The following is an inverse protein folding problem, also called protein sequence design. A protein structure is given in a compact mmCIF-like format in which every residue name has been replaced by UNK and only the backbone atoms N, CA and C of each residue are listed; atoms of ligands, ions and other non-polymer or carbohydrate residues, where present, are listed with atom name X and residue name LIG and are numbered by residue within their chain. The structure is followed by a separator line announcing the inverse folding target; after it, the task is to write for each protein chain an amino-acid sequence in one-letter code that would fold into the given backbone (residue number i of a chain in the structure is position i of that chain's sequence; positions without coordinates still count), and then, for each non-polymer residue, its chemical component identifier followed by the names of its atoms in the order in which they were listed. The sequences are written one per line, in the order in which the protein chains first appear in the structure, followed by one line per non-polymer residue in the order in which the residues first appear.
data_IF_856760689185
#
_entry.id   IF_856760689185
#
_cell.length_a   1.000
_cell.length_b   1.000
_cell.length_c   1.000
_cell.angle_alpha   90.00
_cell.angle_beta   90.00
_cell.angle_gamma   90.00
#
_symmetry.space_group_name_H-M   'P 1'
#
loop_
_entity.id
_entity.type
_entity.pdbx_description
1 polymer ?
#
# COMPACT_ATOMS: atom_id res chain seq x y z
N UNK A 1 1.76 -0.43 16.67
CA UNK A 1 2.51 -1.44 15.64
C UNK A 1 1.96 -1.35 14.00
N UNK A 2 2.70 -0.61 12.84
CA UNK A 2 2.13 -1.22 11.68
C UNK A 2 1.92 -2.78 11.27
N UNK A 3 0.72 -3.06 10.53
CA UNK A 3 0.45 -4.17 10.12
C UNK A 3 0.54 -4.11 8.53
N UNK A 4 1.68 -4.93 7.43
CA UNK A 4 1.30 -4.90 6.37
C UNK A 4 0.90 -6.16 6.08
N UNK A 5 -0.23 -6.05 4.72
CA UNK A 5 -0.63 -7.35 4.02
C UNK A 5 0.07 -6.88 3.02
N UNK A 6 1.15 -7.89 1.75
CA UNK A 6 1.36 -7.99 0.74
C UNK A 6 0.49 -9.00 -0.55
N UNK A 7 0.27 -8.04 -1.14
CA UNK A 7 -0.57 -8.82 -1.95
C UNK A 7 0.08 -9.58 -3.08
N UNK A 8 0.33 -10.75 -3.40
CA UNK A 8 0.74 -11.48 -4.69
C UNK A 8 0.35 -11.79 -5.93
N UNK A 9 0.58 -12.14 -6.54
CA UNK A 9 -0.19 -13.42 -8.13
C UNK A 9 0.88 -13.76 -8.52
N UNK A 10 2.31 -14.10 -8.36
CA UNK A 10 3.28 -14.77 -8.57
C UNK A 10 3.90 -13.66 -10.01
N UNK A 11 3.76 -12.70 -10.75
CA UNK A 11 3.75 -12.41 -11.42
C UNK A 11 5.21 -11.51 -11.25
N UNK A 12 5.80 -11.06 -12.00
CA UNK A 12 7.31 -9.91 -12.05
C UNK A 12 6.95 -9.29 -11.08
N UNK A 13 5.55 -8.63 -11.64
CA UNK A 13 5.52 -6.93 -11.31
C UNK A 13 5.24 -6.87 -9.38
N UNK A 14 4.57 -8.39 -9.15
CA UNK A 14 4.47 -8.58 -7.70
C UNK A 14 5.54 -8.53 -7.10
N UNK A 15 6.71 -9.01 -7.66
CA UNK A 15 8.20 -8.78 -6.97
C UNK A 15 8.19 -7.51 -6.12
N UNK A 16 8.19 -6.45 -7.12
CA UNK A 16 8.38 -5.40 -6.61
C UNK A 16 7.57 -4.87 -5.71
N UNK A 17 6.28 -5.69 -4.91
CA UNK A 17 5.17 -5.04 -4.28
C UNK A 17 6.15 -6.18 -2.78
N UNK A 18 6.46 -7.62 -3.18
CA UNK A 18 7.49 -7.75 -2.08
C UNK A 18 8.36 -6.98 -1.03
N UNK A 19 9.46 -7.03 -2.35
CA UNK A 19 10.60 -5.93 -2.13
C UNK A 19 9.94 -4.75 -1.00
N UNK A 20 9.34 -4.35 -1.73
CA UNK A 20 8.65 -2.63 -0.86
C UNK A 20 8.41 -3.25 0.52
N UNK A 21 7.52 -4.17 0.84
CA UNK A 21 7.21 -4.66 1.87
C UNK A 21 7.98 -5.01 3.22
N UNK A 22 9.03 -6.14 2.55
CA UNK A 22 10.19 -6.27 2.93
C UNK A 22 10.94 -4.97 3.47
N UNK A 23 11.34 -3.99 2.53
CA UNK A 23 12.08 -2.94 3.48
C UNK A 23 11.20 -1.76 4.50
N UNK A 24 9.88 -1.72 4.13
CA UNK A 24 8.87 -1.48 5.05
C UNK A 24 9.00 -2.20 6.82
N UNK A 25 9.09 -3.32 6.61
CA UNK A 25 8.94 -4.45 7.34
C UNK A 25 10.38 -4.21 8.49
N UNK A 26 11.26 -3.80 7.92
CA UNK A 26 12.59 -3.72 8.22
C UNK A 26 13.09 -2.60 8.89
N UNK A 27 12.35 -1.59 7.96
CA UNK A 27 12.81 0.08 8.57
C UNK A 27 11.76 0.55 9.80
N UNK A 28 10.33 -0.53 9.81
CA UNK A 28 9.74 -0.15 10.69
C UNK A 28 9.20 -1.17 11.73
N UNK A 29 9.81 -2.32 11.86
CA UNK A 29 9.99 -3.18 12.77
C UNK A 29 8.19 -3.74 12.71
N UNK A 30 7.39 -3.63 11.44
CA UNK A 30 6.22 -3.76 11.43
C UNK A 30 5.93 -5.42 11.39
N UNK A 31 4.63 -5.83 11.56
CA UNK A 31 4.09 -6.95 11.14
C UNK A 31 3.93 -7.08 9.68
N UNK A 32 4.42 -8.29 9.15
CA UNK A 32 3.96 -8.55 7.43
C UNK A 32 3.33 -10.33 7.72
N UNK A 33 2.40 -10.28 5.90
CA UNK A 33 1.91 -10.83 5.90
C UNK A 33 1.91 -11.30 3.98
N UNK A 34 1.96 -12.13 3.74
CA UNK A 34 1.60 -12.22 2.59
C UNK A 34 0.58 -12.78 2.03
N UNK A 35 -0.44 -12.79 1.13
CA UNK A 35 -1.64 -13.10 0.77
C UNK A 35 -1.61 -13.15 -0.85
N UNK A 36 -2.01 -14.26 -1.28
CA UNK A 36 -2.53 -14.66 -2.94
C UNK A 36 -4.30 -15.09 -2.66
N UNK A 37 -4.96 -14.61 -3.56
CA UNK A 37 -6.57 -14.42 -3.97
C UNK A 37 -6.49 -15.71 -4.76
N UNK A 38 -7.56 -16.35 -5.11
CA UNK A 38 -7.98 -17.21 -6.02
C UNK A 38 -9.30 -17.18 -6.53
N UNK A 39 -9.51 -17.07 -7.61
CA UNK A 39 -11.12 -16.96 -7.77
C UNK A 39 -11.80 -18.69 -7.97
N UNK A 40 -12.94 -18.56 -7.27
CA UNK A 40 -13.24 -20.17 -6.74
C UNK A 40 -13.84 -20.58 -5.61
N UNK A 41 -13.79 -21.77 -5.38
CA UNK A 41 -14.12 -22.02 -3.87
C UNK A 41 -13.03 -22.93 -3.43
N UNK A 42 -12.85 -23.00 -1.90
CA UNK A 42 -11.58 -23.59 -1.65
C UNK A 42 -11.85 -25.79 -1.71
N UNK A 43 -13.45 -25.70 -1.82
CA UNK A 43 -14.29 -27.29 -1.55
C UNK A 43 -13.62 -27.55 -3.41
N UNK A 44 -13.10 -27.28 -4.40
CA UNK A 44 -12.94 -27.39 -5.23
C UNK A 44 -11.52 -27.73 -6.19
N UNK A 45 -10.44 -27.46 -5.12
CA UNK A 45 -8.92 -28.16 -5.54
C UNK A 45 -9.03 -29.16 -4.34
N UNK A 46 -8.06 -30.28 -4.82
CA UNK A 46 -7.56 -31.47 -4.11
C UNK A 46 -7.02 -30.49 -2.82
N UNK A 47 -7.32 -30.85 -1.25
CA UNK A 47 -6.71 -30.29 -0.24
C UNK A 47 -5.13 -30.65 -0.16
N UNK A 48 -3.98 -30.27 -0.51
CA UNK A 48 -2.85 -30.48 0.05
C UNK A 48 -2.80 -31.47 1.34
N UNK A 49 -2.02 -32.14 1.47
CA UNK A 49 -1.47 -32.81 2.41
C UNK A 49 -1.21 -31.96 3.36
N UNK A 50 -2.48 -31.68 4.50
CA UNK A 50 -3.22 -30.59 5.49
C UNK A 50 -1.83 -31.34 7.02
N UNK A 51 -1.35 -30.66 7.63
CA UNK A 51 -0.53 -30.83 8.59
C UNK A 51 1.08 -31.74 8.54
N UNK A 52 1.27 -32.03 7.08
CA UNK A 52 2.29 -32.63 6.77
C UNK A 52 3.32 -31.96 6.57
N UNK A 53 5.18 -31.99 6.75
CA UNK A 53 5.52 -31.27 6.57
C UNK A 53 6.12 -31.87 5.19
N UNK A 54 5.83 -30.20 3.89
CA UNK A 54 6.49 -30.80 2.44
C UNK A 54 7.29 -30.53 2.37
N UNK A 55 8.87 -31.23 1.89
CA UNK A 55 9.81 -30.84 1.54
C UNK A 55 9.60 -30.02 0.11
N UNK A 56 9.92 -28.61 -0.13
CA UNK A 56 9.84 -27.75 -0.94
C UNK A 56 10.79 -27.77 -2.59
N UNK A 57 11.64 -29.18 -2.26
CA UNK A 57 11.72 -29.46 -3.34
C UNK A 57 10.42 -30.51 -4.01
N UNK A 58 9.99 -30.87 -3.95
CA UNK A 58 8.43 -31.05 -3.78
C UNK A 58 7.22 -29.78 -4.58
N UNK A 59 7.96 -28.91 -4.70
CA UNK A 59 7.55 -27.68 -4.77
C UNK A 59 5.99 -27.99 -6.04
N UNK A 60 6.73 -28.25 -7.40
CA UNK A 60 5.34 -28.67 -8.44
C UNK A 60 4.38 -29.14 -8.19
N UNK A 61 4.55 -30.13 -6.66
CA UNK A 61 3.16 -30.82 -6.03
C UNK A 61 2.05 -29.73 -6.03
N UNK A 62 2.51 -28.74 -5.07
CA UNK A 62 1.72 -28.03 -4.33
C UNK A 62 0.68 -27.27 -5.76
N UNK A 63 -0.80 -27.32 -5.12
CA UNK A 63 -1.46 -26.31 -5.84
C UNK A 63 -1.13 -24.93 -5.76
N UNK A 64 -1.58 -24.34 -7.28
CA UNK A 64 -0.56 -22.91 -7.48
C UNK A 64 -0.48 -21.93 -6.47
N UNK A 65 -1.65 -21.87 -6.00
CA UNK A 65 -1.70 -20.46 -5.14
C UNK A 65 -0.42 -20.93 -3.59
N UNK A 66 -0.27 -21.86 -3.11
CA UNK A 66 0.94 -22.29 -2.52
C UNK A 66 2.12 -22.24 -3.57
N UNK A 67 2.10 -22.85 -4.91
CA UNK A 67 3.53 -22.25 -5.40
C UNK A 67 3.91 -20.81 -5.34
N UNK A 68 2.37 -20.15 -5.74
CA UNK A 68 3.04 -18.14 -5.86
C UNK A 68 3.64 -18.48 -4.23
N UNK A 69 2.99 -18.54 -3.02
CA UNK A 69 3.20 -18.16 -1.73
C UNK A 69 4.83 -18.77 -1.27
N UNK A 70 4.93 -20.20 -1.78
CA UNK A 70 6.43 -20.57 -1.65
C UNK A 70 7.54 -19.42 -2.44
N UNK A 71 7.01 -19.16 -3.45
CA UNK A 71 7.85 -18.32 -4.26
C UNK A 71 7.79 -17.03 -3.92
N UNK A 72 6.93 -16.67 -3.28
CA UNK A 72 7.23 -15.33 -2.38
C UNK A 72 8.08 -15.43 -1.19
N UNK A 73 8.37 -16.36 -0.45
CA UNK A 73 8.61 -16.74 0.64
C UNK A 73 10.35 -16.93 0.17
N UNK A 74 10.57 -17.38 -0.85
CA UNK A 74 11.92 -17.60 -1.64
C UNK A 74 12.12 -15.90 -1.99
N UNK A 75 11.83 -14.99 -2.16
CA UNK A 75 11.84 -13.82 -2.09
C UNK A 75 12.13 -12.84 -1.13
N UNK A 76 11.48 -13.17 -0.14
CA UNK A 76 11.55 -13.09 1.41
C UNK A 76 12.81 -13.16 2.14
N UNK A 77 13.03 -14.68 1.29
CA UNK A 77 14.46 -14.81 2.31
C UNK A 77 15.82 -14.66 1.41
N UNK A 78 15.43 -14.47 -0.16
CA UNK A 78 16.48 -13.82 -0.97
C UNK A 78 17.17 -12.32 0.16
N UNK A 79 16.12 -11.52 -0.04
CA UNK A 79 16.08 -10.37 0.56
C UNK A 79 16.31 -10.22 2.72
N UNK A 80 16.82 -11.36 3.13
CA UNK A 80 17.43 -12.16 4.12
C UNK A 80 16.41 -11.84 5.25
N UNK A 81 14.93 -11.57 4.76
CA UNK A 81 13.82 -11.00 5.98
C UNK A 81 13.25 -12.64 6.78
N UNK A 82 13.57 -13.96 5.95
CA UNK A 82 13.29 -15.06 5.93
C UNK A 82 14.59 -16.21 6.50
N UNK A 83 14.73 -17.42 7.59
CA UNK A 83 15.33 -18.14 7.32
C UNK A 83 15.12 -19.13 5.83
N UNK A 84 15.79 -19.30 5.12
CA UNK A 84 15.49 -20.37 3.72
C UNK A 84 14.79 -21.60 4.62
N UNK A 85 13.34 -21.62 3.69
CA UNK A 85 12.72 -22.79 3.86
C UNK A 85 13.22 -24.11 3.39
N UNK A 86 13.22 -25.46 4.17
CA UNK A 86 13.30 -26.62 3.44
C UNK A 86 12.32 -27.71 2.96
N UNK A 87 11.41 -27.53 4.44
CA UNK A 87 9.78 -27.48 4.15
C UNK A 87 9.00 -26.78 4.43
N UNK A 88 7.53 -26.72 4.42
CA UNK A 88 6.41 -26.01 4.89
C UNK A 88 5.74 -26.86 5.41
N UNK A 89 4.64 -26.44 6.51
CA UNK A 89 3.59 -27.22 7.12
C UNK A 89 2.73 -26.11 6.80
N UNK A 90 1.21 -27.04 5.78
CA UNK A 90 0.44 -26.03 5.75
C UNK A 90 -0.71 -26.40 6.57
N UNK A 91 -1.36 -25.28 6.71
CA UNK A 91 -2.71 -25.51 7.55
C UNK A 91 -3.68 -25.51 6.90
N UNK A 92 -4.94 -25.85 6.65
CA UNK A 92 -6.53 -25.59 6.15
C UNK A 92 -6.65 -24.06 7.27
N UNK A 93 -7.72 -23.38 6.64
CA UNK A 93 -8.12 -21.99 7.19
C UNK A 93 -9.89 -22.17 6.50
N UNK A 94 -10.18 -21.16 7.27
CA UNK A 94 -11.93 -21.45 6.96
C UNK A 94 -12.46 -21.19 5.19
N UNK A 95 -11.07 -20.27 4.85
CA UNK A 95 -11.23 -20.40 3.35
C UNK A 95 -9.99 -20.29 2.63
N UNK A 96 -9.42 -21.37 2.31
CA UNK A 96 -8.08 -21.19 1.97
C UNK A 96 -6.97 -22.15 3.02
N UNK A 97 -5.27 -21.82 2.71
CA UNK A 97 -4.53 -22.89 2.92
C UNK A 97 -3.75 -21.62 3.51
N UNK A 98 -3.15 -21.44 5.04
CA UNK A 98 -2.16 -20.63 5.57
C UNK A 98 -0.47 -21.63 5.60
N UNK A 99 0.55 -21.25 5.67
CA UNK A 99 1.83 -21.80 6.72
C UNK A 99 2.51 -20.41 6.82
N UNK A 100 3.48 -20.64 7.67
CA UNK A 100 3.98 -19.60 8.95
C UNK A 100 5.62 -19.84 7.87
N UNK A 101 6.28 -18.86 7.69
CA UNK A 101 7.45 -18.20 7.56
C UNK A 101 7.98 -17.95 8.82
N UNK A 102 9.51 -18.11 9.04
CA UNK A 102 10.36 -17.39 10.28
C UNK A 102 11.27 -16.57 9.82
N UNK A 103 11.28 -15.26 10.43
CA UNK A 103 12.41 -14.31 10.61
C UNK A 103 13.79 -15.04 11.38
N UNK A 104 15.13 -14.83 11.22
CA UNK A 104 16.05 -15.18 11.62
C UNK A 104 15.89 -15.22 13.69
N UNK A 105 14.96 -13.70 13.52
CA UNK A 105 14.98 -13.21 15.29
C UNK A 105 13.73 -14.17 15.34
N UNK A 106 13.29 -15.22 14.64
CA UNK A 106 11.90 -16.12 14.82
C UNK A 106 10.68 -15.37 15.03
N UNK A 107 10.36 -14.47 14.21
CA UNK A 107 9.11 -13.57 14.19
C UNK A 107 8.35 -14.06 13.31
N UNK A 108 6.90 -14.61 13.13
CA UNK A 108 6.30 -15.04 12.26
C UNK A 108 5.47 -14.42 11.01
N UNK A 109 6.00 -14.89 10.13
CA UNK A 109 5.28 -14.22 8.62
C UNK A 109 4.32 -15.66 8.44
N UNK A 110 3.50 -14.87 8.31
CA UNK A 110 1.84 -15.49 7.74
C UNK A 110 2.00 -15.45 6.19
N UNK A 111 1.78 -16.38 5.46
CA UNK A 111 1.63 -17.24 4.01
C UNK A 111 -0.16 -17.36 3.72
N UNK A 112 -0.59 -16.63 3.25
CA UNK A 112 -2.16 -17.07 2.96
C UNK A 112 -2.61 -16.92 1.51
N UNK A 113 -3.13 -18.13 1.29
CA UNK A 113 -3.80 -18.34 0.06
C UNK A 113 -5.53 -18.51 0.40
N UNK A 114 -6.29 -17.24 -0.02
CA UNK A 114 -7.63 -17.15 0.17
C UNK A 114 -8.50 -17.10 -1.32
N UNK A 115 -9.59 -17.89 -0.77
CA UNK A 115 -10.40 -18.29 -2.12
C UNK A 115 -11.51 -17.30 -2.27
N UNK A 116 -12.41 -16.27 -3.35
CA UNK A 116 -13.27 -15.41 -3.67
C UNK A 116 -13.19 -14.80 -4.39
N UNK A 117 -14.09 -13.16 -3.75
CA UNK A 117 -13.76 -12.56 -4.69
C UNK A 117 -13.04 -11.69 -4.60
N UNK A 118 -12.50 -11.23 -5.55
CA UNK A 118 -10.67 -10.22 -4.96
C UNK A 118 -10.88 -9.30 -3.87
N UNK A 119 -11.67 -8.61 -3.64
CA UNK A 119 -11.44 -6.90 -3.31
C UNK A 119 -12.94 -7.90 -1.92
N UNK A 120 -13.56 -8.60 -1.81
CA UNK A 120 -14.33 -8.66 -0.44
C UNK A 120 -13.60 -9.95 0.22
N UNK A 121 -12.51 -10.63 -0.80
CA UNK A 121 -11.37 -11.71 0.50
C UNK A 121 -10.04 -10.33 0.99
N UNK A 122 -9.90 -9.55 0.22
CA UNK A 122 -8.77 -8.31 0.98
C UNK A 122 -9.15 -7.58 1.94
N UNK A 123 -10.57 -7.04 1.80
CA UNK A 123 -11.18 -6.51 2.73
C UNK A 123 -11.48 -7.95 4.26
N UNK A 124 -12.43 -8.83 3.95
CA UNK A 124 -12.28 -9.61 5.15
C UNK A 124 -11.06 -9.77 5.75
N UNK A 125 -10.18 -10.03 5.05
CA UNK A 125 -8.44 -10.04 6.03
C UNK A 125 -7.82 -8.82 6.47
N UNK A 126 -8.12 -7.45 5.66
CA UNK A 126 -7.86 -6.71 6.29
C UNK A 126 -8.56 -5.90 7.49
N UNK A 127 -10.01 -6.62 7.65
CA UNK A 127 -11.28 -5.98 9.05
C UNK A 127 -10.48 -7.09 10.01
N UNK A 128 -10.68 -8.76 9.31
CA UNK A 128 -10.28 -9.67 10.72
C UNK A 128 -8.88 -9.67 11.32
N UNK A 129 -7.50 -9.06 10.94
CA UNK A 129 -6.42 -9.10 10.95
C UNK A 129 -5.84 -7.98 11.36
N UNK A 130 -6.81 -6.86 11.28
CA UNK A 130 -6.61 -5.37 11.49
C UNK A 130 -4.93 -4.79 10.40
N UNK A 131 -4.93 -5.07 9.30
CA UNK A 131 -4.04 -4.45 8.53
C UNK A 131 -4.19 -3.02 8.60
N UNK A 132 -2.97 -2.43 8.11
CA UNK A 132 -3.11 -0.65 8.48
C UNK A 132 -3.10 -0.17 6.86
N UNK A 133 -1.73 -1.71 5.80
CA UNK A 133 -1.62 -0.91 4.86
C UNK A 133 -1.13 -2.23 3.73
N UNK A 134 -2.35 -2.27 2.63
CA UNK A 134 -2.27 -3.28 1.82
C UNK A 134 -0.79 -2.45 0.56
N UNK A 135 -0.04 -3.30 0.28
CA UNK A 135 1.24 -3.36 -0.51
C UNK A 135 1.10 -4.25 -1.87
N UNK A 136 0.66 -3.88 -2.97
CA UNK A 136 0.26 -4.51 -4.21
C UNK A 136 1.11 -3.33 -5.57
N UNK A 137 1.26 -4.88 -6.45
CA UNK A 137 1.88 -3.90 -7.68
C UNK A 137 0.94 -4.83 -8.92
N UNK A 138 0.15 -3.64 -9.55
CA UNK A 138 -0.58 -4.05 -10.68
C UNK A 138 0.46 -4.46 -11.62
N UNK A 139 -0.25 -4.97 -12.83
CA UNK A 139 0.66 -5.71 -13.72
C UNK A 139 1.16 -4.48 -14.77
N UNK A 140 2.46 -4.58 -15.19
CA UNK A 140 3.25 -3.16 -15.73
C UNK A 140 2.34 -3.14 -17.31
N UNK A 141 2.24 -1.72 -17.49
CA UNK A 141 1.25 -1.44 -18.61
C UNK A 141 2.96 -1.28 -20.02
N UNK A 142 3.05 -2.09 -21.00
CA UNK A 142 3.28 -1.49 -22.51
C UNK A 142 2.73 -0.97 -23.06
N UNK A 143 3.28 -0.20 -24.02
CA UNK A 143 2.50 0.20 -25.17
C UNK A 143 1.19 1.31 -24.85
N UNK A 144 0.12 1.14 -25.56
CA UNK A 144 -0.98 2.04 -25.95
C UNK A 144 -1.73 2.10 -24.32
N UNK A 145 -1.59 0.65 -24.06
CA UNK A 145 -2.23 0.54 -22.22
C UNK A 145 -2.41 1.09 -21.50
N UNK A 146 -1.19 1.97 -21.78
CA UNK A 146 -0.47 3.53 -20.69
C UNK A 146 -1.65 3.77 -19.73
N UNK A 147 -2.41 4.03 -20.79
CA UNK A 147 -3.72 5.49 -20.41
C UNK A 147 -4.93 5.15 -19.64
N UNK A 148 -4.96 3.50 -19.38
CA UNK A 148 -6.37 3.05 -18.55
C UNK A 148 -5.77 2.33 -17.56
N UNK A 149 -6.36 2.95 -16.67
CA UNK A 149 -5.93 2.04 -15.30
C UNK A 149 -7.06 0.60 -15.21
N UNK A 150 -6.62 -0.40 -14.80
CA UNK A 150 -6.74 -2.04 -14.94
C UNK A 150 -8.16 -1.48 -13.88
N UNK A 151 -9.53 -1.75 -14.33
CA UNK A 151 -10.54 -1.79 -13.47
C UNK A 151 -10.54 -2.57 -11.94
N UNK A 152 -9.43 -3.74 -12.07
CA UNK A 152 -9.17 -3.87 -10.33
C UNK A 152 -8.38 -2.95 -9.91
N UNK A 153 -7.53 -1.99 -10.27
CA UNK A 153 -6.66 -1.14 -9.28
C UNK A 153 -7.40 -0.05 -8.80
N UNK A 154 -8.41 0.21 -9.94
CA UNK A 154 -9.43 1.53 -9.19
C UNK A 154 -10.77 0.66 -8.39
N UNK A 155 -10.87 -0.47 -8.19
CA UNK A 155 -11.67 -0.89 -7.67
C UNK A 155 -10.98 -1.21 -5.85
N UNK A 156 -9.67 -1.57 -6.52
CA UNK A 156 -9.32 -1.06 -5.12
C UNK A 156 -8.90 -0.09 -4.10
N UNK A 157 -9.02 0.90 -4.93
CA UNK A 157 -8.68 2.19 -4.47
C UNK A 157 -9.49 3.18 -3.81
N UNK A 158 -10.99 2.40 -4.48
CA UNK A 158 -12.02 2.57 -4.10
C UNK A 158 -13.08 2.16 -2.77
N UNK A 159 -12.57 0.76 -2.86
CA UNK A 159 -13.32 0.00 -2.28
C UNK A 159 -12.64 -1.24 -0.91
N UNK A 160 -11.26 -1.01 -1.21
CA UNK A 160 -10.59 -1.53 0.35
C UNK A 160 -11.01 -0.60 1.48
N UNK A 161 -10.99 -1.17 2.65
CA UNK A 161 -11.43 -0.82 3.87
C UNK A 161 -9.84 -0.03 4.77
N UNK A 162 -8.47 0.16 3.73
CA UNK A 162 -7.34 -0.04 4.38
C UNK A 162 -6.51 1.00 2.99
N UNK A 163 -5.20 1.70 4.09
CA UNK A 163 -4.57 2.20 2.86
C UNK A 163 -4.26 1.47 2.10
N UNK A 164 -3.57 1.84 0.79
CA UNK A 164 -3.08 1.43 -0.45
C UNK A 164 -2.01 2.03 -0.87
N UNK A 165 -0.81 0.78 -0.85
CA UNK A 165 0.55 1.39 -1.33
C UNK A 165 0.32 0.80 -2.82
N UNK A 166 0.46 1.25 -4.31
CA UNK A 166 0.28 0.82 -5.33
C UNK A 166 1.64 0.75 -5.84
N UNK A 167 2.65 -0.40 -5.62
CA UNK A 167 3.82 0.08 -6.10
C UNK A 167 4.04 -0.50 -8.07
N UNK A 168 4.97 0.80 -8.54
CA UNK A 168 5.07 0.86 -10.05
C UNK A 168 6.56 1.02 -10.52
N UNK A 169 7.32 1.59 -9.42
CA UNK A 169 8.81 2.08 -9.46
C UNK A 169 9.31 2.44 -8.23
N UNK A 170 10.62 2.85 -8.08
CA UNK A 170 11.54 2.95 -6.88
C UNK A 170 11.10 2.14 -5.76
N UNK A 171 11.30 2.41 -4.88
CA UNK A 171 11.12 1.89 -3.04
C UNK A 171 11.16 2.46 -2.31
N UNK A 172 11.44 2.25 -0.82
CA UNK A 172 11.08 3.29 0.29
C UNK A 172 12.07 3.95 0.14
N UNK A 173 13.44 4.04 -0.06
CA UNK A 173 14.86 5.17 -0.82
C UNK A 173 14.19 6.27 -1.70
N UNK A 174 12.61 5.68 -2.69
CA UNK A 174 12.54 7.32 -3.66
C UNK A 174 11.75 8.27 -2.46
N UNK A 175 11.92 8.94 -3.47
CA UNK A 175 11.50 10.66 -3.16
C UNK A 175 9.97 10.18 -2.76
N UNK A 176 9.41 10.77 -1.72
CA UNK A 176 7.82 10.65 -0.94
C UNK A 176 7.61 12.45 -1.64
N UNK A 177 6.35 12.65 -2.37
CA UNK A 177 5.76 13.64 -2.56
C UNK A 177 4.57 13.42 -2.08
N UNK A 178 3.95 14.55 -1.53
CA UNK A 178 2.83 14.43 -0.22
C UNK A 178 2.17 15.46 -1.08
N UNK A 179 1.09 14.97 -1.68
CA UNK A 179 -0.30 15.99 -1.59
C UNK A 179 -0.42 16.76 -0.52
N UNK A 180 -0.88 17.81 -0.30
CA UNK A 180 -1.90 18.62 1.02
C UNK A 180 -2.58 19.66 0.48
N UNK A 181 -3.71 20.01 0.25
CA UNK A 181 -4.46 20.82 -0.42
C UNK A 181 -5.07 21.38 1.12
N UNK A 182 -4.91 21.26 2.26
CA UNK A 182 -5.52 21.29 3.70
C UNK A 182 -6.81 20.73 3.55
N UNK A 183 -7.96 20.04 2.68
CA UNK A 183 -8.74 19.60 2.92
C UNK A 183 -8.53 18.47 4.41
N UNK A 184 -9.93 17.85 4.95
CA UNK A 184 -9.70 16.67 5.88
C UNK A 184 -9.20 15.64 5.20
N UNK A 185 -8.98 14.98 4.09
CA UNK A 185 -8.44 14.14 3.60
C UNK A 185 -7.27 14.06 3.29
N UNK A 186 -6.47 15.54 3.33
CA UNK A 186 -4.97 15.68 2.93
C UNK A 186 -4.57 15.55 4.30
N UNK A 187 -4.93 16.27 5.79
CA UNK A 187 -4.87 16.15 6.73
C UNK A 187 -4.99 14.94 7.44
N UNK A 188 -5.85 13.94 7.04
CA UNK A 188 -6.13 12.23 7.43
C UNK A 188 -4.43 11.79 6.77
N UNK A 189 -3.39 11.78 6.21
CA UNK A 189 -2.49 11.20 5.62
C UNK A 189 -1.60 11.13 6.99
N UNK A 190 -1.46 12.43 7.27
CA UNK A 190 -0.02 12.34 8.40
C UNK A 190 -0.11 11.96 9.58
N UNK A 191 -0.75 11.27 10.39
CA UNK A 191 -0.61 10.08 10.83
C UNK A 191 -0.09 8.91 10.55
N UNK A 192 -0.48 8.44 9.14
CA UNK A 192 0.25 7.12 8.45
C UNK A 192 1.79 7.44 8.06
N UNK A 193 1.60 8.58 7.49
CA UNK A 193 2.91 9.36 7.34
C UNK A 193 3.77 9.16 8.10
N UNK A 194 3.69 9.92 9.57
CA UNK A 194 4.32 10.25 10.40
C UNK A 194 4.73 8.24 10.79
N UNK A 195 4.47 7.62 11.08
CA UNK A 195 5.29 6.30 11.16
C UNK A 195 6.01 5.98 10.08
N UNK A 196 5.24 6.06 8.66
CA UNK A 196 6.58 5.82 7.32
C UNK A 196 7.54 6.68 7.36
N UNK A 197 7.46 7.41 8.36
CA UNK A 197 8.46 8.79 8.30
C UNK A 197 9.92 8.32 8.58
N UNK A 198 9.54 6.84 9.66
CA UNK A 198 10.33 6.36 10.22
C UNK A 198 11.54 5.69 9.01
N UNK A 199 10.93 5.20 8.26
CA UNK A 199 11.48 3.96 7.17
C UNK A 199 11.62 5.25 6.02
N UNK A 200 11.57 6.16 5.75
CA UNK A 200 12.24 7.30 4.74
C UNK A 200 13.33 7.77 5.06
N UNK A 201 14.18 7.55 4.47
CA UNK A 201 15.25 7.95 4.42
C UNK A 201 15.44 9.28 3.39
N UNK A 202 14.83 9.06 2.74
CA UNK A 202 15.14 10.54 1.21
C UNK A 202 14.29 11.49 1.74
N UNK A 203 14.47 12.78 0.90
CA UNK A 203 13.52 13.69 0.82
C UNK A 203 12.01 13.83 0.90
N UNK A 204 11.28 14.47 1.48
CA UNK A 204 9.68 14.42 1.40
C UNK A 204 9.26 15.63 1.03
N UNK A 205 8.98 15.54 -0.31
CA UNK A 205 8.27 17.31 -0.94
C UNK A 205 7.17 17.10 -0.68
N UNK A 206 6.33 18.41 -0.30
CA UNK A 206 5.10 18.91 -0.49
C UNK A 206 4.87 19.30 -1.63
N UNK A 207 3.33 19.19 -1.96
CA UNK A 207 2.54 19.33 -3.02
C UNK A 207 1.16 20.18 -3.07
N UNK A 208 1.68 21.28 -3.19
CA UNK A 208 -0.45 22.11 -3.23
C UNK A 208 -0.07 22.52 -5.23
N UNK A 209 -1.55 22.28 -5.63
CA UNK A 209 -1.95 22.54 -6.98
C UNK A 209 -2.81 23.66 -6.51
N UNK A 210 -2.57 24.64 -6.89
CA UNK A 210 -4.15 25.78 -6.84
C UNK A 210 -4.94 26.08 -8.36
N UNK A 211 -5.91 25.59 -8.60
CA UNK A 211 -6.59 25.44 -9.40
C UNK A 211 -6.99 27.19 -9.74
N UNK A 212 -7.36 27.84 -10.60
CA UNK A 212 -8.22 29.08 -10.92
C UNK A 212 -9.23 29.26 -10.63
N UNK A 213 -10.35 28.66 -10.42
CA UNK A 213 -11.09 28.80 -9.39
C UNK A 213 -11.18 28.26 -8.07
N UNK A 214 -10.06 28.52 -7.21
CA UNK A 214 -9.80 28.05 -5.86
C UNK A 214 -10.43 29.49 -5.22
N UNK A 215 -11.10 29.45 -4.48
CA UNK A 215 -11.54 31.06 -3.40
C UNK A 215 -10.45 31.29 -2.52
N UNK A 216 -10.33 32.35 -1.98
CA UNK A 216 -9.24 32.76 -1.09
C UNK A 216 -8.93 31.92 0.12
N UNK A 217 -10.34 31.22 0.55
CA UNK A 217 -10.49 30.38 1.66
C UNK A 217 -9.55 29.32 1.74
N UNK A 218 -9.90 28.36 0.93
CA UNK A 218 -9.31 27.16 -0.02
C UNK A 218 -8.01 27.41 0.01
N UNK A 219 -7.34 28.20 -1.12
CA UNK A 219 -5.74 29.11 -0.44
C UNK A 219 -5.53 29.38 0.54
N UNK A 220 -5.55 30.11 1.26
CA UNK A 220 -5.76 30.01 2.88
C UNK A 220 -5.00 28.93 3.67
N UNK A 221 -6.34 27.78 3.87
CA UNK A 221 -6.52 26.59 4.43
C UNK A 221 -4.92 25.73 4.02
N UNK A 222 -4.86 25.94 2.55
CA UNK A 222 -3.78 25.03 1.83
C UNK A 222 -2.55 25.75 2.92
N UNK A 223 -2.36 26.73 2.23
CA UNK A 223 -1.06 27.69 2.53
C UNK A 223 -0.99 27.22 4.25
N UNK A 224 -2.06 27.33 5.18
CA UNK A 224 -1.41 27.02 6.45
C UNK A 224 -1.42 25.49 6.67
N UNK A 225 -1.78 24.23 5.94
CA UNK A 225 -1.83 23.12 6.29
C UNK A 225 -0.02 23.00 5.56
N UNK A 226 0.31 23.39 4.74
CA UNK A 226 1.86 23.48 4.34
C UNK A 226 2.72 23.76 4.93
N UNK A 227 2.21 24.67 5.47
CA UNK A 227 3.06 25.19 6.63
C UNK A 227 3.38 24.87 7.40
N UNK A 228 2.23 24.40 7.99
CA UNK A 228 2.20 23.20 9.40
C UNK A 228 2.96 21.82 8.96
N UNK A 229 2.71 21.21 7.74
CA UNK A 229 3.24 20.35 7.21
C UNK A 229 4.96 20.34 7.33
N UNK A 230 5.05 21.47 6.70
CA UNK A 230 6.49 21.61 6.68
C UNK A 230 7.18 21.88 7.80
N UNK A 231 6.73 22.61 8.97
CA UNK A 231 7.51 22.60 9.97
C UNK A 231 7.73 21.19 11.09
N UNK A 232 6.76 20.70 11.23
CA UNK A 232 6.11 19.26 11.05
C UNK A 232 7.60 18.08 10.65
N UNK A 233 7.85 18.53 9.63
CA UNK A 233 8.89 17.45 8.56
C UNK A 233 10.36 18.26 9.61
N UNK A 234 10.33 19.57 9.41
CA UNK A 234 11.36 20.12 9.79
C UNK A 234 11.83 19.44 11.56
N UNK A 235 10.87 19.37 11.87
CA UNK A 235 11.36 18.48 13.62
C UNK A 235 11.25 17.29 13.38
N UNK A 236 10.99 16.59 12.58
CA UNK A 236 11.68 15.14 12.19
C UNK A 236 12.62 14.71 11.50
N UNK A 237 13.70 15.94 11.24
CA UNK A 237 14.51 15.86 10.83
C UNK A 237 14.33 15.73 9.24
N UNK A 238 13.52 15.71 8.60
CA UNK A 238 13.30 15.70 7.03
C UNK A 238 13.47 17.00 6.27
N UNK A 239 14.13 17.05 5.70
CA UNK A 239 14.16 17.87 4.16
C UNK A 239 13.09 17.46 3.18
N UNK A 240 12.64 18.60 2.75
CA UNK A 240 11.63 18.74 1.76
C UNK A 240 12.06 20.03 0.89
N UNK A 241 11.19 19.78 -0.76
CA UNK A 241 10.68 21.07 -1.28
C UNK A 241 9.16 21.00 -1.07
N UNK A 242 9.05 22.61 -0.75
CA UNK A 242 7.80 23.06 -0.87
C UNK A 242 7.46 23.09 -2.38
N UNK A 243 6.57 22.74 -2.90
CA UNK A 243 6.00 22.82 -4.74
C UNK A 243 4.46 23.86 -4.56
N UNK A 244 4.43 24.74 -4.94
CA UNK A 244 3.56 25.74 -5.01
C UNK A 244 3.13 25.84 -6.53
N UNK A 245 1.90 25.05 -6.90
CA UNK A 245 2.14 24.98 -8.97
C UNK A 245 0.68 25.69 -8.66
N UNK A 246 0.51 26.12 -10.22
CA UNK A 246 -1.13 26.41 -10.60
C UNK A 246 -0.98 26.02 -11.87
N UNK A 247 -2.29 25.69 -11.77
CA UNK A 247 -3.37 25.06 -13.10
C UNK A 247 -4.48 24.41 -13.06
N UNK A 248 -5.34 24.63 -14.59
CA UNK A 248 -6.06 23.93 -14.39
C UNK A 248 -5.76 22.14 -14.29
N UNK A 249 -4.80 21.36 -14.34
CA UNK A 249 -4.72 19.97 -14.85
C UNK A 249 -4.02 19.53 -13.38
N UNK A 250 -4.16 19.37 -12.42
CA UNK A 250 -3.42 19.18 -10.92
C UNK A 250 -2.77 18.26 -11.18
N UNK A 251 -3.98 16.82 -11.62
CA UNK A 251 -3.06 15.62 -11.40
C UNK A 251 -1.92 15.60 -13.01
N UNK A 252 -1.80 16.06 -14.02
CA UNK A 252 -0.44 16.33 -14.81
C UNK A 252 0.55 17.43 -13.76
N UNK A 253 -0.10 18.11 -13.56
CA UNK A 253 1.22 19.16 -12.80
C UNK A 253 1.83 18.28 -11.12
N UNK A 254 0.96 17.56 -10.29
CA UNK A 254 1.84 16.38 -9.38
C UNK A 254 2.55 15.34 -9.87
N UNK A 255 1.92 14.74 -11.03
CA UNK A 255 2.90 14.11 -11.67
C UNK A 255 4.22 14.18 -12.12
N UNK A 256 4.08 15.08 -12.84
CA UNK A 256 5.63 16.36 -13.36
C UNK A 256 6.47 16.53 -12.07
N UNK A 257 5.95 17.19 -11.04
CA UNK A 257 6.44 17.40 -9.75
C UNK A 257 7.12 16.15 -9.39
N UNK A 258 6.81 15.27 -9.45
CA UNK A 258 6.82 13.41 -8.75
C UNK A 258 7.97 13.26 -9.53
N UNK A 259 8.19 13.27 -11.20
CA UNK A 259 8.87 12.98 -11.85
C UNK A 259 8.81 11.34 -11.72
N UNK A 260 9.67 10.54 -11.98
CA UNK A 260 9.88 9.29 -11.98
C UNK A 260 10.55 8.45 -10.62
N UNK A 261 10.50 7.38 -10.35
CA UNK A 261 10.38 6.62 -9.23
C UNK A 261 10.02 7.45 -8.17
N UNK A 262 9.31 8.02 -8.12
CA UNK A 262 8.72 8.79 -6.69
C UNK A 262 7.17 7.80 -5.93
N UNK A 263 7.25 8.26 -4.89
CA UNK A 263 5.94 7.74 -4.08
C UNK A 263 5.25 8.94 -4.16
N UNK A 264 4.04 8.72 -4.72
CA UNK A 264 3.04 10.19 -4.92
C UNK A 264 2.00 10.20 -3.27
N UNK A 265 1.81 10.79 -2.42
CA UNK A 265 1.13 10.62 -1.05
C UNK A 265 -0.19 10.82 -1.48
N UNK A 266 -1.27 10.60 -0.96
CA UNK A 266 -2.55 11.45 -1.13
C UNK A 266 -3.73 10.53 -0.54
N UNK A 267 -4.09 11.78 0.16
CA UNK A 267 -5.31 11.46 1.49
C UNK A 267 -7.00 10.97 0.79
N UNK A 268 -7.29 10.01 0.97
CA UNK A 268 -8.27 9.24 0.24
C UNK A 268 -9.58 9.30 1.55
N UNK A 269 -10.87 10.08 1.08
CA UNK A 269 -11.85 9.93 1.69
C UNK A 269 -12.61 8.51 2.13
N UNK A 270 -12.49 8.16 2.87
CA UNK A 270 -13.83 7.04 3.38
C UNK A 270 -14.98 7.67 3.51
N UNK A 271 -15.38 7.94 2.14
CA UNK A 271 -17.29 8.21 2.58
C UNK A 271 -17.93 6.92 2.90
N UNK A 272 -18.32 6.68 4.57
CA UNK A 272 -19.44 5.46 4.32
C UNK A 272 -20.79 5.81 3.71
N UNK A 273 -21.59 7.10 3.14
CA UNK A 273 -22.45 7.49 2.53
C UNK A 273 -22.69 6.59 1.37
N UNK A 274 -23.43 5.82 1.27
CA UNK A 274 -24.15 4.90 0.50
C UNK A 274 -24.34 5.70 -1.14
N UNK A 275 -24.15 7.09 -1.02
CA UNK A 275 -24.47 7.12 -2.42
C UNK A 275 -23.11 7.57 -2.95
N UNK A 276 -22.48 7.78 -2.48
CA UNK A 276 -21.22 8.68 -3.09
C UNK A 276 -19.61 8.37 -2.71
N UNK A 277 -19.53 6.40 -3.27
CA UNK A 277 -18.24 5.80 -3.16
C UNK A 277 -17.02 7.16 -4.11
N UNK A 278 -16.55 7.69 -3.55
CA UNK A 278 -15.98 8.89 -4.87
C UNK A 278 -14.69 8.96 -3.83
N UNK A 279 -13.83 8.29 -4.45
CA UNK A 279 -12.22 8.51 -4.30
C UNK A 279 -12.48 10.07 -4.86
N UNK A 280 -12.26 11.36 -4.64
CA UNK A 280 -11.78 12.51 -5.33
C UNK A 280 -11.30 12.09 -6.81
N UNK A 281 -11.79 12.68 -7.60
CA UNK A 281 -11.13 12.25 -8.91
C UNK A 281 -9.75 12.56 -8.90
N UNK A 282 -9.25 13.64 -8.28
CA UNK A 282 -7.55 13.65 -8.31
C UNK A 282 -6.54 12.50 -8.11
N UNK A 283 -6.62 11.73 -7.04
CA UNK A 283 -6.35 10.76 -6.53
C UNK A 283 -6.15 9.83 -8.14
N UNK A 284 -7.73 9.58 -8.32
CA UNK A 284 -7.97 8.73 -9.11
C UNK A 284 -7.21 9.06 -10.67
N UNK A 285 -7.28 10.22 -10.79
CA UNK A 285 -6.90 10.67 -12.06
C UNK A 285 -4.82 10.48 -12.03
N UNK A 286 -4.25 10.84 -10.64
CA UNK A 286 -2.90 10.33 -10.40
C UNK A 286 -2.55 8.97 -10.67
N UNK A 287 -3.40 7.99 -10.43
CA UNK A 287 -3.02 7.07 -9.92
C UNK A 287 -3.26 6.03 -11.72
N UNK A 288 -3.99 6.60 -12.59
CA UNK A 288 -4.14 6.09 -13.49
C UNK A 288 -2.86 6.88 -14.90
N UNK A 289 -2.81 8.16 -14.40
CA UNK A 289 -1.82 8.53 -15.32
C UNK A 289 -0.06 8.31 -14.82
N UNK A 290 0.08 8.39 -13.22
CA UNK A 290 1.69 8.07 -13.42
C UNK A 290 2.01 6.67 -13.45
N UNK A 291 3.30 6.53 -13.58
CA UNK A 291 3.62 5.72 -13.36
C UNK A 291 5.05 5.45 -12.42
N UNK A 292 5.10 6.42 -11.50
CA UNK A 292 5.41 6.51 -9.93
C UNK A 292 4.71 5.72 -9.07
N UNK A 293 4.88 5.26 -7.89
CA UNK A 293 4.32 4.54 -6.77
C UNK A 293 3.25 5.39 -5.91
N UNK A 294 2.36 5.13 -5.96
CA UNK A 294 0.75 6.01 -5.29
C UNK A 294 0.23 5.40 -4.08
N UNK A 295 0.63 6.03 -3.28
CA UNK A 295 0.14 5.92 -1.45
C UNK A 295 -0.89 6.39 -1.41
N UNK A 296 -2.78 5.67 -1.54
CA UNK A 296 -3.27 6.60 -1.19
C UNK A 296 -3.24 5.92 0.40
N UNK A 297 -3.77 7.04 1.42
CA UNK A 297 -4.39 7.10 2.76
C UNK A 297 -5.32 7.07 2.85
N UNK A 298 -6.45 6.08 3.83
CA UNK A 298 -7.38 6.03 3.87
C UNK A 298 -7.27 5.82 5.36
N UNK A 299 -8.28 6.34 6.37
CA UNK A 299 -8.55 6.26 7.98
C UNK A 299 -9.63 6.47 7.91
N UNK A 300 -9.89 5.78 9.37
CA UNK A 300 -11.11 5.79 9.66
C UNK A 300 -11.74 7.01 9.86
N UNK A 301 -12.98 7.53 10.20
CA UNK A 301 -13.27 9.01 11.10
C UNK A 301 -13.48 8.40 12.04
N UNK A 302 -13.28 7.64 12.77
CA UNK A 302 -13.51 7.25 14.39
C UNK A 302 -11.78 7.41 15.06
N UNK A 303 -10.55 7.41 13.73
CA UNK A 303 -9.33 7.73 13.85
C UNK A 303 -9.11 9.12 14.82
N UNK A 304 -10.02 10.02 14.47
CA UNK A 304 -9.99 11.43 14.86
C UNK A 304 -9.92 11.88 16.59
N UNK A 305 -10.09 10.62 17.22
CA UNK A 305 -9.77 10.64 18.90
C UNK A 305 -8.57 11.03 19.36
N UNK A 306 -8.33 11.74 19.80
CA UNK A 306 -6.86 12.22 20.75
C UNK A 306 -5.82 12.34 20.00
N UNK A 307 -5.28 11.16 19.14
CA UNK A 307 -3.84 11.12 18.40
C UNK A 307 -4.34 12.04 16.79
N UNK A 308 -5.29 12.87 16.33
CA UNK A 308 -5.74 13.62 15.22
C UNK A 308 -5.98 14.94 16.31
N UNK A 309 -6.13 15.25 17.17
CA UNK A 309 -6.37 16.60 17.82
C UNK A 309 -5.16 17.64 17.02
N UNK A 310 -4.15 17.30 16.92
CA UNK A 310 -3.11 17.85 16.43
C UNK A 310 -1.77 17.04 15.39
N UNK A 311 -2.57 16.64 14.01
CA UNK A 311 -1.86 15.45 13.11
C UNK A 311 0.14 15.93 12.69
N UNK A 312 0.28 17.04 13.14
CA UNK A 312 1.75 17.67 13.27
C UNK A 312 2.37 17.65 14.48
N UNK A 313 2.13 16.96 15.51
CA UNK A 313 2.99 16.27 16.62
C UNK A 313 3.74 15.06 16.30
N UNK A 314 5.46 15.51 16.64
CA UNK A 314 6.25 14.66 16.55
C UNK A 314 6.42 13.39 17.66
#
# INVERSE_FOLDING_TARGET
MIKLLVYTDGKPAAIDALRFGVELKKRLSAELAVITVRSGTHATEEPPAVGVDIPLANRQSLPRGLQILVAAADVLADEGLLDPQTHINIRDISNGHLFIGRTPSGERIPFCESFGHFIETLNREVDQQGYNLLVISPPRRTGLRRLVTGDTTRKLALDLHTSVLVVRGGGPDSRFVVCADGSPSARRQFPLLKLLLRAIRNQVDLVWVKKPDDGAETAQAATECLQHARNWLENCDKNGRLHLLEGDNPAELIIDAAGDNAVIVMGASLRHDVYRRMLGSLPMQVLSQTDSSVLLVKLPPEADSDFFKDPFTC
#
